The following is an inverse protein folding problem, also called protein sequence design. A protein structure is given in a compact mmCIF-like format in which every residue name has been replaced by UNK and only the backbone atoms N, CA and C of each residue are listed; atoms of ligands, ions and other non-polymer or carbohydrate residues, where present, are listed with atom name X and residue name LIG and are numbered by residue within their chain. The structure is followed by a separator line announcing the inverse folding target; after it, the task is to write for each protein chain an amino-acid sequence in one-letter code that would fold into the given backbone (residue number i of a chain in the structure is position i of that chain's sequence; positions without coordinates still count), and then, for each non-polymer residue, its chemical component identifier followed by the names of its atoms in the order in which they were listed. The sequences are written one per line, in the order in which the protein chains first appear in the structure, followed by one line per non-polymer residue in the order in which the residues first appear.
data_IF_480217466060
#
_entry.id   IF_480217466060
#
_cell.length_a   1.000
_cell.length_b   1.000
_cell.length_c   1.000
_cell.angle_alpha   90.00
_cell.angle_beta   90.00
_cell.angle_gamma   90.00
#
_symmetry.space_group_name_H-M   'P 1'
#
loop_
_entity.id
_entity.type
_entity.pdbx_description
1 polymer ?
#
# COMPACT_ATOMS: atom_id res chain seq x y z
N UNK A 1 32.24 21.30 1.39
CA UNK A 1 31.89 20.08 0.95
C UNK A 1 33.18 19.02 0.60
N UNK A 2 33.13 17.54 1.19
CA UNK A 2 34.11 16.83 1.45
C UNK A 2 33.82 16.14 -0.28
N UNK A 3 35.01 16.29 -1.42
CA UNK A 3 34.49 15.09 -2.33
C UNK A 3 34.44 14.04 -2.21
N UNK A 4 33.74 13.45 -3.18
CA UNK A 4 33.61 12.09 -2.89
C UNK A 4 34.71 11.02 -3.01
N UNK A 5 36.17 11.10 -3.48
CA UNK A 5 37.35 10.75 -3.51
C UNK A 5 37.88 10.70 -2.79
N UNK A 6 37.71 11.41 -1.44
CA UNK A 6 38.32 11.78 -0.32
C UNK A 6 37.72 10.56 0.42
N UNK A 7 36.32 11.00 0.14
CA UNK A 7 35.54 9.19 0.90
C UNK A 7 35.96 8.16 0.23
N UNK A 8 36.91 7.66 -0.66
CA UNK A 8 36.68 6.71 -1.54
C UNK A 8 35.36 6.11 -2.75
N UNK A 9 34.72 7.20 -2.54
CA UNK A 9 33.69 6.58 -2.74
C UNK A 9 33.14 7.01 -4.53
N UNK A 10 32.37 6.45 -5.40
CA UNK A 10 32.50 7.08 -7.04
C UNK A 10 30.88 6.92 -6.96
N UNK A 11 30.87 7.85 -7.76
CA UNK A 11 29.29 8.09 -8.44
C UNK A 11 28.46 6.79 -8.32
N UNK A 12 27.45 6.77 -7.72
CA UNK A 12 26.43 5.67 -7.79
C UNK A 12 26.87 4.41 -6.73
N UNK A 13 27.96 4.89 -5.65
CA UNK A 13 27.85 3.75 -4.32
C UNK A 13 27.03 4.17 -3.52
N UNK A 14 26.18 3.35 -2.81
CA UNK A 14 24.98 3.01 -1.94
C UNK A 14 26.01 4.14 -0.49
N UNK A 15 25.27 5.05 -0.08
CA UNK A 15 25.56 5.91 0.70
C UNK A 15 24.60 5.43 2.05
N UNK A 16 25.34 5.05 3.09
CA UNK A 16 24.95 4.42 4.45
C UNK A 16 25.23 5.95 5.52
N UNK A 17 23.76 6.45 5.88
CA UNK A 17 24.48 7.74 7.16
C UNK A 17 24.49 6.72 8.08
N UNK A 18 25.66 6.53 9.80
CA UNK A 18 25.44 6.33 11.13
C UNK A 18 25.58 7.70 11.44
N UNK A 19 24.39 8.07 12.19
CA UNK A 19 24.49 9.00 13.66
C UNK A 19 24.96 8.18 14.91
N UNK A 20 26.27 9.09 15.15
CA UNK A 20 26.68 8.35 16.50
C UNK A 20 26.47 9.31 17.63
N UNK A 21 26.17 9.46 18.65
CA UNK A 21 25.98 9.61 19.89
C UNK A 21 27.19 10.36 20.77
N UNK A 22 27.66 10.76 21.00
CA UNK A 22 29.03 11.12 22.20
C UNK A 22 28.56 11.22 23.35
N UNK A 23 28.98 10.86 24.66
CA UNK A 23 29.10 11.21 26.26
C UNK A 23 30.27 11.58 26.10
N UNK A 24 30.75 13.17 26.18
CA UNK A 24 31.89 13.71 26.54
C UNK A 24 33.30 12.22 25.33
N UNK A 25 33.95 11.07 26.14
CA UNK A 25 34.94 10.60 25.13
C UNK A 25 34.25 9.30 25.18
N UNK A 26 33.46 9.29 25.44
CA UNK A 26 32.52 7.54 25.51
C UNK A 26 31.81 7.66 23.85
N UNK A 27 31.68 6.88 22.98
CA UNK A 27 30.58 6.36 22.04
C UNK A 27 29.43 5.77 22.77
N UNK A 28 28.24 6.75 23.39
CA UNK A 28 27.30 6.25 23.94
C UNK A 28 25.58 5.80 22.37
N UNK A 29 25.98 4.41 22.62
CA UNK A 29 25.09 4.12 21.52
C UNK A 29 25.82 3.62 20.36
N UNK A 30 26.21 1.80 19.99
CA UNK A 30 26.21 1.36 19.31
C UNK A 30 25.01 0.96 18.79
N UNK A 31 24.37 1.01 18.06
CA UNK A 31 22.92 0.82 17.10
C UNK A 31 21.80 0.91 17.96
N UNK A 32 21.00 1.98 17.84
CA UNK A 32 19.78 1.76 17.88
C UNK A 32 19.12 1.24 16.54
N UNK A 33 19.24 -0.42 16.61
CA UNK A 33 18.25 -1.13 15.82
C UNK A 33 16.94 -1.36 16.38
N UNK A 34 16.46 -0.61 16.91
CA UNK A 34 15.24 -0.61 17.55
C UNK A 34 14.34 0.42 16.60
N UNK A 35 14.57 0.93 15.79
CA UNK A 35 14.32 2.05 14.98
C UNK A 35 15.23 2.51 13.73
N UNK A 36 15.38 1.82 12.75
CA UNK A 36 16.22 2.35 11.66
C UNK A 36 15.32 2.52 10.84
N UNK A 37 15.46 3.76 10.44
CA UNK A 37 13.77 4.46 9.61
C UNK A 37 14.41 4.82 8.08
N UNK A 38 14.39 3.97 7.48
CA UNK A 38 14.63 5.11 5.56
C UNK A 38 14.37 6.25 5.66
N UNK A 39 15.42 7.11 5.77
CA UNK A 39 15.36 8.56 5.45
C UNK A 39 14.68 9.27 4.26
N UNK A 40 14.84 8.16 2.57
CA UNK A 40 14.83 7.76 1.40
C UNK A 40 14.70 6.93 0.59
N UNK A 41 13.93 6.98 -0.02
CA UNK A 41 13.27 5.61 -1.04
C UNK A 41 14.20 6.11 -2.14
N UNK A 42 15.46 5.01 -2.61
CA UNK A 42 15.91 5.31 -3.77
C UNK A 42 14.78 5.18 -5.40
N UNK A 43 14.68 6.25 -5.70
CA UNK A 43 13.81 6.58 -6.69
C UNK A 43 14.07 5.60 -8.00
N UNK A 44 15.01 5.04 -8.10
CA UNK A 44 15.50 4.36 -9.25
C UNK A 44 14.71 3.00 -9.18
N UNK A 45 14.55 2.39 -7.97
CA UNK A 45 14.53 1.64 -7.21
C UNK A 45 12.47 1.15 -6.98
N UNK A 46 12.19 2.25 -7.13
CA UNK A 46 11.06 2.65 -6.66
C UNK A 46 9.90 1.70 -7.89
N UNK A 47 8.83 1.35 -7.64
CA UNK A 47 7.51 0.60 -8.50
C UNK A 47 6.09 2.05 -8.39
N UNK A 48 5.89 2.78 -8.80
CA UNK A 48 4.60 3.04 -8.88
C UNK A 48 3.38 2.12 -9.04
N UNK A 49 2.57 2.03 -8.00
CA UNK A 49 1.68 0.29 -8.13
C UNK A 49 0.58 1.32 -7.51
N UNK A 50 -0.48 1.60 -9.06
CA UNK A 50 -1.71 1.65 -8.91
C UNK A 50 -2.52 0.59 -8.52
N UNK A 51 -3.63 1.19 -7.32
CA UNK A 51 -4.21 -0.07 -6.90
C UNK A 51 -5.62 0.55 -7.05
N UNK A 52 -5.94 0.11 -8.05
CA UNK A 52 -7.95 -0.24 -8.22
C UNK A 52 -8.88 -1.05 -7.85
N UNK A 53 -10.01 -0.64 -7.06
CA UNK A 53 -10.77 -1.57 -6.57
C UNK A 53 -11.97 -1.25 -7.01
N UNK A 54 -12.73 -1.72 -8.20
CA UNK A 54 -14.06 -1.79 -8.35
C UNK A 54 -15.28 -2.57 -7.36
N UNK A 55 -15.64 -1.08 -6.66
CA UNK A 55 -16.46 -1.40 -5.23
C UNK A 55 -17.94 -1.22 -5.83
N UNK A 56 -18.15 -1.91 -7.92
CA UNK A 56 -19.44 -1.74 -8.24
C UNK A 56 -20.01 -3.40 -7.89
N UNK A 57 -21.24 -3.55 -8.59
CA UNK A 57 -21.90 -4.80 -8.38
C UNK A 57 -21.56 -5.18 -10.00
N UNK A 58 -21.22 -4.06 -10.75
CA UNK A 58 -20.97 -4.67 -12.41
C UNK A 58 -19.89 -5.77 -12.60
N UNK A 59 -18.97 -5.89 -11.84
CA UNK A 59 -18.13 -6.85 -11.43
C UNK A 59 -18.60 -8.37 -11.40
N UNK A 60 -20.43 -8.51 -11.14
CA UNK A 60 -21.36 -9.63 -10.80
C UNK A 60 -20.44 -10.42 -9.08
N UNK A 61 -19.94 -9.44 -8.61
CA UNK A 61 -19.42 -9.60 -6.85
C UNK A 61 -20.33 -8.73 -5.95
N UNK A 62 -21.27 -8.57 -5.24
CA UNK A 62 -21.55 -8.24 -3.87
C UNK A 62 -20.82 -7.57 -3.27
N UNK A 63 -20.62 -6.16 -3.17
CA UNK A 63 -19.87 -5.48 -2.09
C UNK A 63 -20.01 -6.23 -0.52
N UNK A 64 -21.39 -6.92 0.28
CA UNK A 64 -21.27 -7.62 1.58
C UNK A 64 -21.55 -8.68 1.10
N UNK A 65 -20.72 -9.63 0.15
CA UNK A 65 -20.67 -11.05 -0.32
C UNK A 65 -20.04 -12.09 0.99
N UNK A 66 -19.25 -11.49 1.97
CA UNK A 66 -18.85 -12.36 3.12
C UNK A 66 -18.69 -11.67 3.81
N UNK A 67 -19.54 -10.27 4.42
CA UNK A 67 -19.63 -9.80 5.91
C UNK A 67 -20.51 -8.40 5.64
N UNK A 68 -21.23 -8.13 6.20
CA UNK A 68 -22.15 -6.89 6.16
C UNK A 68 -21.18 -5.31 6.09
N UNK A 69 -21.99 -4.66 5.42
CA UNK A 69 -20.97 -3.18 4.89
C UNK A 69 -21.69 -1.95 5.43
N UNK A 70 -21.34 -1.37 6.77
CA UNK A 70 -22.42 -0.03 7.28
C UNK A 70 -22.74 0.88 6.54
N UNK A 71 -21.77 1.36 5.82
CA UNK A 71 -21.74 2.46 4.10
C UNK A 71 -21.27 2.09 3.33
N UNK A 72 -22.13 1.73 2.37
CA UNK A 72 -21.92 1.43 1.30
C UNK A 72 -21.41 2.40 0.50
N UNK A 73 -20.17 2.53 -0.79
CA UNK A 73 -19.77 3.18 -1.37
C UNK A 73 -21.13 4.24 -2.20
N UNK A 74 -20.38 5.33 -2.76
CA UNK A 74 -21.47 5.78 -3.62
C UNK A 74 -21.75 5.02 -5.32
N UNK A 75 -22.87 5.07 -5.59
CA UNK A 75 -23.94 6.15 -5.12
C UNK A 75 -24.81 5.61 -4.46
N UNK A 76 -24.83 4.56 -3.55
CA UNK A 76 -25.66 3.98 -2.95
C UNK A 76 -25.61 4.00 -1.13
N UNK A 77 -24.43 4.64 -1.06
CA UNK A 77 -23.96 5.35 0.25
C UNK A 77 -22.74 6.36 0.15
N UNK A 78 -22.46 6.93 1.53
CA UNK A 78 -21.25 7.63 1.44
C UNK A 78 -19.83 7.08 1.64
N UNK A 79 -19.73 5.70 1.81
CA UNK A 79 -18.70 4.67 2.34
C UNK A 79 -17.75 5.08 0.99
N UNK A 80 -16.37 5.24 1.97
CA UNK A 80 -15.08 5.37 1.22
C UNK A 80 -14.49 4.10 0.85
N UNK A 81 -13.67 3.40 0.14
CA UNK A 81 -12.87 2.44 -0.18
C UNK A 81 -11.20 3.02 0.45
N UNK A 82 -10.70 1.91 1.16
CA UNK A 82 -9.64 2.30 1.74
C UNK A 82 -9.00 0.86 1.42
N UNK A 83 -7.40 1.04 1.47
CA UNK A 83 -6.42 -0.25 1.72
C UNK A 83 -5.89 -0.17 3.05
N UNK A 84 -6.03 -1.58 3.45
CA UNK A 84 -4.82 -1.87 4.55
C UNK A 84 -4.10 -3.25 4.69
N UNK A 85 -2.86 -2.93 4.78
CA UNK A 85 -1.92 -4.04 4.61
C UNK A 85 -0.92 -4.02 5.48
N UNK A 86 0.11 -4.38 4.98
CA UNK A 86 1.64 -5.03 5.72
C UNK A 86 2.74 -4.05 5.41
N UNK A 87 2.38 -2.55 5.03
CA UNK A 87 3.53 -1.63 4.78
C UNK A 87 2.87 -0.45 5.29
N UNK A 88 4.32 0.52 5.63
CA UNK A 88 3.44 1.76 6.36
C UNK A 88 2.71 2.63 5.38
N UNK A 89 3.22 2.75 4.07
CA UNK A 89 2.11 3.10 3.14
C UNK A 89 0.49 2.76 2.81
N UNK A 90 0.73 1.65 3.65
CA UNK A 90 -0.58 0.92 3.45
C UNK A 90 -1.33 1.42 4.88
N UNK A 91 -0.97 2.08 5.72
CA UNK A 91 -1.77 2.15 7.30
C UNK A 91 -1.07 1.57 8.08
N UNK A 92 -0.15 0.30 7.78
CA UNK A 92 0.67 -0.24 9.16
C UNK A 92 1.07 0.51 9.92
N UNK A 93 0.70 0.29 11.60
CA UNK A 93 1.52 0.66 12.50
C UNK A 93 2.91 -0.51 13.39
N UNK A 94 2.27 -0.76 14.34
CA UNK A 94 2.29 -2.55 15.23
C UNK A 94 1.38 -3.51 14.09
N UNK A 95 0.45 -2.72 13.67
CA UNK A 95 -0.96 -3.77 13.02
C UNK A 95 -1.55 -3.01 12.15
N UNK A 96 -1.97 -3.61 11.16
CA UNK A 96 -2.95 -3.28 10.14
C UNK A 96 -3.96 -2.20 10.63
N UNK A 97 -3.80 -0.94 10.12
CA UNK A 97 -5.16 0.12 10.52
C UNK A 97 -6.10 0.49 9.30
N UNK A 98 -7.32 -0.68 9.49
CA UNK A 98 -8.18 -0.24 8.94
C UNK A 98 -8.39 1.35 8.71
N UNK A 99 -9.34 1.86 7.33
CA UNK A 99 -9.99 3.11 7.23
C UNK A 99 -9.35 4.59 7.42
N UNK A 100 -7.75 3.88 7.17
CA UNK A 100 -6.88 5.08 7.14
C UNK A 100 -5.72 5.66 5.67
N UNK A 101 -5.83 4.63 4.93
CA UNK A 101 -5.62 4.84 3.59
C UNK A 101 -6.57 4.95 2.47
N UNK A 102 -7.06 6.11 2.15
CA UNK A 102 -8.06 6.22 1.42
C UNK A 102 -7.80 5.97 -0.11
N UNK A 103 -8.68 5.43 -0.85
CA UNK A 103 -8.29 5.24 -1.84
C UNK A 103 -9.39 6.65 -2.80
N UNK A 104 -9.46 7.30 -4.17
CA UNK A 104 -10.42 7.91 -4.52
C UNK A 104 -11.10 7.69 -5.85
N UNK A 105 -12.64 8.26 -6.44
CA UNK A 105 -13.12 8.03 -7.35
C UNK A 105 -13.66 9.26 -8.13
N UNK A 106 -12.76 10.44 -7.69
CA UNK A 106 -12.48 12.00 -8.15
C UNK A 106 -11.89 12.46 -9.38
N UNK A 107 -11.17 11.27 -10.31
CA UNK A 107 -10.97 11.31 -11.65
C UNK A 107 -9.35 11.93 -11.69
N UNK A 108 -8.56 11.74 -10.81
CA UNK A 108 -7.09 12.37 -10.36
C UNK A 108 -6.86 11.17 -9.93
N UNK A 109 -5.14 11.68 -10.11
CA UNK A 109 -3.96 11.03 -9.14
C UNK A 109 -3.97 9.69 -9.47
N UNK A 110 -4.38 8.84 -10.57
CA UNK A 110 -4.84 7.35 -11.06
C UNK A 110 -5.83 7.32 -11.41
N UNK A 111 -6.64 7.54 -10.90
CA UNK A 111 -8.52 7.38 -11.08
C UNK A 111 -9.04 8.03 -12.43
N UNK A 112 -9.01 7.25 -13.34
CA UNK A 112 -9.42 7.14 -14.83
C UNK A 112 -10.87 7.80 -15.11
N UNK A 113 -11.44 8.06 -14.26
CA UNK A 113 -13.05 8.28 -14.31
C UNK A 113 -13.78 8.65 -12.99
N UNK A 114 -14.07 9.58 -12.87
CA UNK A 114 -14.55 10.52 -11.18
C UNK A 114 -16.22 9.74 -11.47
N UNK A 115 -16.42 8.96 -10.43
CA UNK A 115 -18.01 8.33 -10.40
C UNK A 115 -18.39 7.31 -10.83
N UNK A 116 -17.22 6.61 -11.57
CA UNK A 116 -17.73 5.13 -11.73
C UNK A 116 -17.51 4.20 -11.48
N UNK A 117 -17.36 4.30 -9.54
CA UNK A 117 -16.90 3.15 -8.29
C UNK A 117 -15.56 2.46 -8.58
N UNK A 118 -14.75 2.60 -9.56
CA UNK A 118 -13.24 2.23 -9.12
C UNK A 118 -12.66 3.25 -8.62
N UNK A 119 -12.21 2.92 -7.04
CA UNK A 119 -11.49 3.64 -6.68
C UNK A 119 -10.12 3.16 -6.48
N UNK A 120 -9.11 4.34 -6.30
CA UNK A 120 -7.80 4.39 -6.85
C UNK A 120 -6.53 5.31 -6.24
N UNK A 121 -5.90 4.80 -6.02
CA UNK A 121 -4.02 5.16 -5.53
C UNK A 121 -2.92 4.55 -6.00
N UNK A 122 -2.52 5.41 -5.94
CA UNK A 122 -1.20 5.43 -6.42
C UNK A 122 0.02 5.11 -5.26
N UNK A 123 0.72 4.50 -5.27
CA UNK A 123 1.90 4.88 -4.20
C UNK A 123 2.68 3.78 -4.92
N UNK A 124 4.44 4.32 -4.22
CA UNK A 124 5.54 3.72 -4.37
C UNK A 124 5.74 2.89 -3.44
N UNK A 125 6.75 1.67 -3.91
CA UNK A 125 7.33 0.50 -3.11
C UNK A 125 8.40 0.04 -3.76
N UNK A 126 9.69 -0.53 -3.02
CA UNK A 126 10.56 -1.75 -3.25
C UNK A 126 10.31 -2.46 -4.53
N UNK A 127 11.02 -2.30 -5.22
CA UNK A 127 11.02 -3.74 -6.15
C UNK A 127 11.00 -5.09 -5.32
N UNK A 128 10.67 -5.96 -5.60
CA UNK A 128 10.00 -7.61 -5.18
C UNK A 128 9.93 -7.85 -3.65
N UNK A 129 9.24 -5.99 -3.47
CA UNK A 129 8.43 -6.25 -2.23
C UNK A 129 6.99 -6.70 -2.40
N UNK A 130 7.24 -7.85 -0.75
CA UNK A 130 5.93 -8.84 -0.65
C UNK A 130 4.83 -8.03 -0.08
N UNK A 131 3.59 -8.04 -0.73
CA UNK A 131 2.35 -6.96 -0.03
C UNK A 131 1.55 -7.71 0.35
N UNK A 132 0.97 -7.81 1.46
CA UNK A 132 -0.57 -8.66 2.12
C UNK A 132 -1.33 -7.08 2.24
N UNK A 133 -2.33 -7.29 1.79
CA UNK A 133 -3.63 -6.16 2.31
C UNK A 133 -4.90 -6.31 1.21
N UNK A 134 -6.04 -5.73 2.17
CA UNK A 134 -7.16 -5.73 2.38
C UNK A 134 -7.85 -4.62 1.53
N UNK A 135 -9.01 -4.73 1.21
CA UNK A 135 -9.68 -3.24 1.06
C UNK A 135 -11.02 -3.15 2.48
N UNK A 136 -11.10 -1.96 2.88
CA UNK A 136 -12.25 -1.63 3.59
C UNK A 136 -13.57 -0.43 3.06
N UNK A 137 -14.72 -0.73 3.33
CA UNK A 137 -15.43 0.45 3.13
C UNK A 137 -16.51 1.15 4.57
N UNK A 138 -15.83 2.15 4.69
CA UNK A 138 -16.06 2.98 5.45
C UNK A 138 -15.97 4.40 5.68
N UNK A 139 -16.13 5.25 6.35
CA UNK A 139 -16.23 6.49 6.63
C UNK A 139 -14.90 7.37 7.55
N UNK A 140 -14.42 8.35 7.56
CA UNK A 140 -13.19 8.68 8.28
C UNK A 140 -13.49 8.79 9.74
N UNK A 141 -14.64 8.48 10.26
CA UNK A 141 -14.38 8.19 11.74
C UNK A 141 -14.53 6.90 11.87
N UNK A 142 -14.12 5.98 11.30
CA UNK A 142 -14.30 4.20 11.22
C UNK A 142 -12.78 3.73 11.09
N UNK A 143 -11.37 4.61 10.91
CA UNK A 143 -10.51 4.19 11.35
C UNK A 143 -10.06 3.33 12.20
N UNK A 144 -9.42 2.37 12.11
CA UNK A 144 -8.68 1.45 13.22
C UNK A 144 -10.25 0.54 13.28
N UNK A 145 -11.52 0.65 12.79
CA UNK A 145 -12.00 -0.22 13.16
C UNK A 145 -12.85 -1.19 11.71
N UNK A 146 -12.36 -2.92 11.95
CA UNK A 146 -12.91 -3.18 11.28
C UNK A 146 -14.33 -4.01 10.79
N UNK A 147 -15.25 -4.08 12.18
CA UNK A 147 -16.13 -4.68 11.86
C UNK A 147 -17.17 -3.54 11.14
N UNK A 148 -18.20 -3.89 10.42
CA UNK A 148 -19.16 -2.95 8.93
C UNK A 148 -18.41 -2.51 8.09
N UNK A 149 -17.21 -2.65 8.05
CA UNK A 149 -16.45 -2.20 6.67
C UNK A 149 -15.39 -3.32 6.18
N UNK A 150 -14.87 -4.22 6.52
CA UNK A 150 -14.34 -5.40 5.79
C UNK A 150 -14.02 -6.13 4.79
N UNK A 151 -13.70 -6.72 3.78
CA UNK A 151 -14.11 -7.08 2.45
C UNK A 151 -14.62 -8.78 2.97
N UNK A 152 -13.58 -9.22 3.50
CA UNK A 152 -13.52 -10.37 4.64
C UNK A 152 -12.97 -10.95 5.78
N UNK A 153 -13.42 -11.49 6.62
CA UNK A 153 -12.87 -12.19 7.84
C UNK A 153 -11.70 -13.07 7.23
N UNK A 154 -10.30 -12.89 8.23
CA UNK A 154 -9.44 -13.44 8.19
C UNK A 154 -8.67 -14.14 7.11
N UNK A 155 -8.93 -13.71 5.44
CA UNK A 155 -8.04 -13.57 4.64
C UNK A 155 -7.42 -12.34 4.21
N UNK A 156 -6.85 -12.30 3.36
CA UNK A 156 -5.92 -11.38 2.57
C UNK A 156 -5.37 -11.64 1.29
N UNK A 157 -5.03 -10.07 0.70
CA UNK A 157 -5.02 -10.66 -1.05
C UNK A 157 -2.95 -10.47 -0.73
N UNK A 158 -2.82 -11.36 -1.39
CA UNK A 158 -1.21 -10.92 -1.98
C UNK A 158 -0.69 -10.25 -2.99
N UNK A 159 0.35 -9.83 -3.27
CA UNK A 159 0.82 -9.06 -4.18
C UNK A 159 2.60 -9.04 -3.81
N UNK A 160 3.21 -9.43 -5.28
CA UNK A 160 4.85 -9.36 -5.40
C UNK A 160 4.71 -8.29 -5.96
N UNK A 161 5.84 -7.18 -5.94
CA UNK A 161 6.22 -6.00 -6.85
C UNK A 161 7.10 -6.48 -7.22
N UNK A 162 6.77 -6.20 -9.10
CA UNK A 162 7.98 -6.45 -10.11
C UNK A 162 9.13 -6.58 -9.63
N UNK A 163 10.05 -7.34 -10.27
CA UNK A 163 11.46 -7.30 -9.62
C UNK A 163 12.00 -6.92 -11.50
N UNK A 164 11.34 -6.73 -12.30
CA UNK A 164 12.09 -6.51 -13.34
C UNK A 164 12.59 -4.76 -13.54
N UNK A 165 13.63 -4.38 -13.77
CA UNK A 165 14.22 -3.31 -13.71
C UNK A 165 13.68 -2.17 -14.24
N UNK A 166 13.33 -2.52 -15.27
CA UNK A 166 12.36 -2.09 -16.49
C UNK A 166 11.15 -1.67 -16.49
N UNK A 167 10.10 -1.93 -15.37
CA UNK A 167 9.18 -1.76 -15.22
C UNK A 167 8.84 -0.87 -14.18
N UNK A 168 8.17 0.57 -14.38
CA UNK A 168 8.37 1.06 -13.26
C UNK A 168 7.04 1.65 -12.88
N UNK A 169 6.13 1.01 -13.21
CA UNK A 169 4.65 0.91 -12.99
C UNK A 169 4.08 -0.53 -13.09
N UNK A 170 3.05 -0.11 -11.84
CA UNK A 170 2.27 -1.09 -11.70
C UNK A 170 0.70 -1.09 -11.66
N UNK A 171 -0.10 -2.10 -12.33
CA UNK A 171 -1.49 -1.65 -11.83
C UNK A 171 -2.19 -2.90 -11.82
N UNK A 172 -2.64 -3.06 -10.01
CA UNK A 172 -3.54 -3.89 -9.65
C UNK A 172 -5.17 -3.84 -9.45
N UNK A 173 -5.91 -4.27 -10.26
CA UNK A 173 -7.03 -4.05 -10.29
C UNK A 173 -8.07 -5.39 -9.85
N UNK A 174 -8.23 -4.86 -8.63
CA UNK A 174 -8.77 -5.61 -7.82
C UNK A 174 -10.75 -5.53 -7.73
N UNK A 175 -11.48 -6.82 -7.58
CA UNK A 175 -12.75 -6.41 -7.04
C UNK A 175 -13.16 -6.52 -5.78
N UNK A 176 -13.69 -6.18 -5.25
CA UNK A 176 -14.09 -5.80 -3.61
C UNK A 176 -14.68 -6.85 -2.93
N UNK A 177 -14.36 -8.03 -2.69
CA UNK A 177 -14.50 -8.83 -1.94
C UNK A 177 -15.10 -9.92 -2.32
N UNK A 178 -13.79 -10.35 -3.95
CA UNK A 178 -13.48 -11.16 -4.61
C UNK A 178 -12.38 -11.96 -3.83
N UNK A 179 -12.75 -12.40 -2.74
CA UNK A 179 -11.65 -13.21 -1.70
C UNK A 179 -10.66 -14.27 -2.24
N UNK A 180 -9.50 -14.01 -2.04
CA UNK A 180 -8.48 -14.63 -2.42
C UNK A 180 -8.40 -16.39 -1.92
N UNK A 181 -8.28 -17.40 -2.53
CA UNK A 181 -8.19 -18.84 -2.13
C UNK A 181 -6.97 -19.70 -2.66
N UNK A 182 -5.92 -19.66 -1.75
CA UNK A 182 -5.51 -19.31 -0.75
C UNK A 182 -5.09 -17.95 0.14
N UNK A 183 -5.41 -17.57 1.09
CA UNK A 183 -4.76 -16.34 2.04
C UNK A 183 -3.68 -16.22 1.40
N UNK A 184 -3.26 -15.04 0.88
CA UNK A 184 -1.98 -14.31 0.66
C UNK A 184 -1.55 -14.49 -1.08
N UNK A 185 -2.73 -15.44 -1.78
CA UNK A 185 -2.63 -14.67 -3.06
C UNK A 185 -3.16 -14.10 -3.54
N UNK A 186 -3.30 -14.14 -5.01
CA UNK A 186 -4.45 -12.88 -5.89
C UNK A 186 -5.84 -13.40 -5.73
N UNK A 187 -6.63 -12.46 -6.18
CA UNK A 187 -8.14 -13.15 -6.12
C UNK A 187 -8.63 -12.78 -7.80
N UNK A 188 -9.78 -13.99 -7.84
CA UNK A 188 -9.98 -14.83 -9.09
C UNK A 188 -10.43 -13.55 -10.41
N UNK A 189 -10.49 -12.35 -9.59
CA UNK A 189 -10.58 -11.70 -10.97
C UNK A 189 -9.69 -10.46 -10.87
N UNK A 190 -8.60 -10.21 -9.84
CA UNK A 190 -7.44 -9.84 -9.81
C UNK A 190 -7.14 -9.47 -11.47
N UNK A 191 -6.53 -8.52 -11.49
CA UNK A 191 -5.87 -8.24 -13.46
C UNK A 191 -4.38 -7.44 -12.88
N UNK A 192 -3.21 -8.22 -13.16
CA UNK A 192 -1.97 -7.33 -13.01
C UNK A 192 -1.70 -6.56 -14.26
N UNK A 193 -1.43 -5.36 -14.10
CA UNK A 193 -0.26 -5.20 -15.43
C UNK A 193 0.91 -4.45 -15.04
N UNK A 194 1.85 -4.79 -15.78
CA UNK A 194 3.56 -3.82 -15.79
C UNK A 194 3.93 -2.67 -16.78
N UNK A 195 3.96 -1.91 -16.37
CA UNK A 195 4.69 -0.69 -17.86
C UNK A 195 6.55 -0.84 -18.00
#
# INVERSE_FOLDING_TARGET
MVPWTDLGMKEGDPIQLRLVYFDGNKAADLAPNLVAKQLSEDPTNAVFVTFECDATEQSGIKVDNFGWIENLPQPKGKGIVYIAGNHPKLGMKTKWVPNKVALRDDGKEGDKKAGDGIWTRVLAFPRGEKMKYKYTIGLPKDEGKWGGTEEFPLTERGLDITKDPKKTKMTVSDVFADRPQPSGTQASKTKITTD
#
